data_IF_572693739583
#
_entry.id   IF_572693739583
#
_cell.length_a   1.000
_cell.length_b   1.000
_cell.length_c   1.000
_cell.angle_alpha   90.00
_cell.angle_beta   90.00
_cell.angle_gamma   90.00
#
_symmetry.space_group_name_H-M   'P 1'
#
loop_
_entity.id
_entity.type
_entity.pdbx_description
1 polymer ?
#
# COMPACT_ATOMS: atom_id res chain seq x y z
N UNK A 1 -3.26 -6.89 18.47
CA UNK A 1 -2.04 -7.12 17.36
C UNK A 1 -1.50 -5.56 16.67
N UNK A 2 -0.44 -5.92 16.07
CA UNK A 2 -0.15 -4.40 15.70
C UNK A 2 -0.24 -3.82 13.98
N UNK A 3 -0.68 -3.57 14.20
CA UNK A 3 -0.58 -2.62 12.56
C UNK A 3 0.69 -2.49 11.78
N UNK A 4 0.45 -2.36 11.11
CA UNK A 4 2.24 -2.44 10.31
C UNK A 4 2.28 -1.03 9.69
N UNK A 5 1.54 -1.09 9.34
CA UNK A 5 1.73 0.72 8.23
C UNK A 5 1.15 1.73 8.85
N UNK A 6 0.34 1.94 9.93
CA UNK A 6 -0.38 2.89 10.24
C UNK A 6 -1.76 3.42 9.39
N UNK A 7 -1.55 4.49 9.17
CA UNK A 7 -2.50 5.31 8.24
C UNK A 7 -2.51 6.34 7.44
N UNK A 8 -3.62 6.04 6.42
CA UNK A 8 -2.77 6.65 4.92
C UNK A 8 -3.84 7.80 4.64
N UNK A 9 -3.79 9.53 5.30
CA UNK A 9 -4.48 9.84 4.41
C UNK A 9 -5.48 10.51 3.49
N UNK A 10 -6.16 10.02 3.20
CA UNK A 10 -6.92 9.92 1.97
C UNK A 10 -7.06 11.60 0.76
N UNK A 11 -6.75 11.58 0.12
CA UNK A 11 -7.23 13.17 -0.72
C UNK A 11 -8.72 13.50 -0.52
N UNK A 12 -8.59 14.59 -0.99
CA UNK A 12 -10.07 15.23 -1.14
C UNK A 12 -10.68 16.33 0.00
N UNK A 13 -11.87 16.48 0.42
CA UNK A 13 -12.42 17.41 0.84
C UNK A 13 -12.66 17.09 2.50
N UNK A 14 -12.47 15.56 2.47
CA UNK A 14 -13.14 14.74 3.81
C UNK A 14 -11.47 14.13 4.19
N UNK A 15 -11.34 14.70 5.56
CA UNK A 15 -9.94 14.26 6.63
C UNK A 15 -10.07 12.73 6.85
N UNK A 16 -10.18 11.87 5.72
CA UNK A 16 -10.24 10.41 6.31
C UNK A 16 -9.04 9.48 6.22
N UNK A 17 -8.81 9.23 7.28
CA UNK A 17 -7.55 8.21 7.54
C UNK A 17 -8.09 6.82 6.99
N UNK A 18 -7.23 6.08 6.18
CA UNK A 18 -7.63 4.27 6.51
C UNK A 18 -6.53 3.91 6.39
N UNK A 19 -6.09 2.42 7.20
CA UNK A 19 -5.22 2.15 7.08
C UNK A 19 -4.73 1.49 5.71
N UNK A 20 -3.78 1.08 6.17
CA UNK A 20 -2.58 0.76 4.87
C UNK A 20 -3.50 -1.17 4.08
N UNK A 21 -3.99 -1.62 5.40
CA UNK A 21 -4.21 -3.03 5.25
C UNK A 21 -5.56 -2.82 4.44
N UNK A 22 -6.18 -1.60 5.04
CA UNK A 22 -7.69 -1.82 4.09
C UNK A 22 -7.81 -0.95 2.68
N UNK A 23 -6.93 -0.05 2.44
CA UNK A 23 -6.46 0.37 1.57
C UNK A 23 -5.91 -0.79 0.50
N UNK A 24 -5.09 -1.72 0.99
CA UNK A 24 -4.49 -2.85 0.06
C UNK A 24 -4.78 -3.97 0.31
N UNK A 25 -6.27 -3.69 0.50
CA UNK A 25 -7.09 -5.17 0.73
C UNK A 25 -6.73 -6.81 -0.04
N UNK A 26 -7.42 -7.83 0.42
CA UNK A 26 -6.73 -8.91 0.02
C UNK A 26 -7.05 -8.76 -1.66
N UNK A 27 -8.54 -8.51 -1.80
CA UNK A 27 -9.23 -8.23 -3.41
C UNK A 27 -7.70 -7.67 -3.98
N UNK A 28 -7.50 -6.39 -3.73
CA UNK A 28 -6.69 -5.32 -4.72
C UNK A 28 -5.29 -6.43 -4.60
N UNK A 29 -5.17 -6.65 -4.00
CA UNK A 29 -3.39 -7.32 -3.95
C UNK A 29 -3.31 -8.62 -4.79
N UNK A 30 -4.46 -9.35 -4.52
CA UNK A 30 -4.54 -10.88 -5.34
C UNK A 30 -4.87 -10.54 -7.11
N UNK A 31 -5.20 -9.08 -7.05
CA UNK A 31 -5.78 -8.63 -8.37
C UNK A 31 -4.65 -8.04 -9.55
N UNK A 32 -3.83 -7.16 -8.78
CA UNK A 32 -2.79 -6.68 -9.56
C UNK A 32 -1.17 -7.12 -9.16
N UNK A 33 -0.91 -7.72 -8.24
CA UNK A 33 0.36 -8.14 -7.37
C UNK A 33 -0.09 -9.78 -7.13
N UNK A 34 1.16 -10.45 -7.03
CA UNK A 34 1.69 -11.47 -6.79
C UNK A 34 1.36 -12.27 -5.21
N UNK A 35 1.01 -10.94 -4.75
CA UNK A 35 0.82 -11.25 -2.73
C UNK A 35 -0.56 -11.44 -2.69
N UNK A 36 -0.58 -12.10 -1.65
CA UNK A 36 -1.88 -11.73 -0.62
C UNK A 36 -2.26 -10.59 -0.20
N UNK A 37 -1.57 -10.55 0.84
CA UNK A 37 -1.39 -9.42 1.30
C UNK A 37 -0.66 -8.14 1.30
N UNK A 38 -0.69 -7.07 1.83
CA UNK A 38 0.29 -6.30 1.69
C UNK A 38 1.24 -6.49 2.74
N UNK A 39 1.22 -6.88 4.26
CA UNK A 39 2.52 -7.77 4.98
C UNK A 39 3.25 -8.18 3.62
N UNK A 40 2.30 -9.04 3.22
CA UNK A 40 3.33 -10.26 1.93
C UNK A 40 4.26 -9.50 1.23
N UNK A 41 3.47 -8.83 0.89
CA UNK A 41 4.61 -7.71 -0.47
C UNK A 41 5.17 -7.24 0.12
N UNK A 42 5.32 -6.44 1.33
CA UNK A 42 6.51 -6.03 1.98
C UNK A 42 7.74 -6.90 2.45
N UNK A 43 7.52 -7.92 2.87
CA UNK A 43 8.24 -8.92 3.21
C UNK A 43 9.12 -9.37 1.86
N UNK A 44 8.30 -9.44 0.93
CA UNK A 44 8.82 -10.33 -0.66
C UNK A 44 9.95 -9.06 -0.80
N UNK A 45 9.61 -8.11 -0.47
CA UNK A 45 10.51 -6.73 -0.83
C UNK A 45 12.09 -6.70 0.23
N UNK A 46 12.04 -7.26 1.26
CA UNK A 46 12.86 -7.86 2.21
C UNK A 46 12.72 -6.38 3.09
N UNK A 47 11.21 -5.73 3.24
CA UNK A 47 11.13 -4.70 3.87
C UNK A 47 10.95 -4.64 5.56
N UNK A 48 11.26 -4.68 6.45
CA UNK A 48 10.63 -4.90 7.84
C UNK A 48 10.43 -3.68 8.97
N UNK A 49 9.13 -3.94 8.21
CA UNK A 49 8.19 -2.18 8.30
C UNK A 49 7.43 -2.69 9.80
N UNK A 50 7.24 -2.67 10.67
CA UNK A 50 6.49 -2.75 12.10
C UNK A 50 5.93 -1.00 12.32
N UNK A 51 6.51 -0.35 11.98
CA UNK A 51 5.75 1.21 12.46
C UNK A 51 5.96 2.21 11.03
N UNK A 52 4.90 3.03 11.40
CA UNK A 52 4.59 3.81 10.12
C UNK A 52 5.67 4.56 9.92
N UNK A 53 7.07 5.03 10.84
CA UNK A 53 7.77 5.77 10.94
C UNK A 53 8.89 4.85 10.15
N UNK A 54 9.25 3.47 10.09
CA UNK A 54 9.48 2.73 9.47
C UNK A 54 9.75 2.90 7.85
N UNK A 55 8.02 2.46 7.24
CA UNK A 55 7.56 3.03 6.16
C UNK A 55 7.92 4.14 5.64
N UNK A 56 8.13 5.60 6.88
CA UNK A 56 8.34 6.72 5.61
C UNK A 56 10.13 6.52 5.57
N UNK A 57 10.25 6.04 6.39
CA UNK A 57 12.09 5.98 6.50
C UNK A 57 12.68 5.09 5.26
N UNK A 58 11.84 4.54 4.39
CA UNK A 58 11.90 3.54 3.33
C UNK A 58 12.04 4.34 2.19
N UNK A 59 13.39 4.25 1.63
CA UNK A 59 13.74 5.02 0.38
C UNK A 59 12.72 5.00 -1.29
N UNK A 60 12.04 5.49 -1.26
CA UNK A 60 10.94 5.67 -2.20
C UNK A 60 11.27 4.69 -3.57
N UNK A 61 12.65 4.71 -4.33
CA UNK A 61 13.38 4.05 -5.18
C UNK A 61 13.04 2.72 -4.84
N UNK A 62 13.63 2.13 -3.78
CA UNK A 62 13.36 0.80 -3.12
C UNK A 62 12.51 0.03 -3.16
N UNK A 63 11.07 1.04 -3.09
CA UNK A 63 9.46 0.83 -3.20
C UNK A 63 8.83 0.83 -4.57
N UNK A 64 9.86 1.54 -5.46
CA UNK A 64 9.30 1.58 -6.72
C UNK A 64 9.75 0.32 -7.48
N UNK A 65 10.65 -0.05 -7.38
CA UNK A 65 11.97 -1.00 -7.87
C UNK A 65 11.06 -2.36 -7.77
N UNK A 66 10.62 -2.16 -6.39
CA UNK A 66 9.70 -3.52 -5.80
C UNK A 66 8.81 -3.95 -6.41
N UNK A 67 7.87 -2.41 -6.53
CA UNK A 67 6.76 -2.58 -6.98
C UNK A 67 6.54 -2.85 -8.81
N UNK A 68 7.53 -2.25 -9.03
CA UNK A 68 7.77 -2.60 -10.99
C UNK A 68 7.81 -4.15 -11.20
N UNK A 69 8.76 -4.65 -9.70
CA UNK A 69 8.93 -6.35 -10.09
C UNK A 69 7.76 -7.26 -9.67
N UNK A 70 6.85 -6.58 -9.06
CA UNK A 70 6.34 -7.83 -8.65
C UNK A 70 4.85 -7.36 -8.78
N UNK A 71 4.28 -6.29 -9.06
CA UNK A 71 3.24 -5.93 -9.08
C UNK A 71 2.56 -5.11 -10.97
N UNK A 72 1.23 -4.57 -11.34
CA UNK A 72 1.39 -4.21 -12.78
C UNK A 72 1.55 -2.61 -12.80
N UNK A 73 2.15 -2.33 -12.07
CA UNK A 73 1.78 -0.90 -11.68
C UNK A 73 4.02 -0.37 -11.80
N UNK A 74 3.52 0.88 -12.17
CA UNK A 74 5.06 1.18 -12.96
C UNK A 74 6.10 2.33 -11.72
N UNK A 75 4.85 2.46 -10.59
CA UNK A 75 5.47 2.94 -10.12
C UNK A 75 5.10 2.87 -8.10
N UNK A 76 5.44 3.06 -7.14
CA UNK A 76 4.52 3.08 -5.85
C UNK A 76 3.81 4.04 -6.02
N UNK A 77 3.91 5.20 -6.48
CA UNK A 77 2.97 6.27 -6.43
C UNK A 77 1.60 5.54 -7.13
N UNK A 78 2.36 4.96 -8.41
CA UNK A 78 0.99 4.75 -9.60
C UNK A 78 -0.37 3.78 -8.73
N UNK A 79 0.55 2.69 -7.87
CA UNK A 79 -0.26 1.94 -6.68
C UNK A 79 -1.10 2.56 -6.31
N UNK A 80 -0.03 3.40 -5.34
CA UNK A 80 -1.27 3.99 -4.20
C UNK A 80 -2.71 5.09 -4.87
N UNK A 81 -2.12 5.11 -5.76
CA UNK A 81 -3.32 6.15 -6.72
C UNK A 81 -4.44 5.13 -7.05
N UNK A 82 -4.02 4.18 -7.40
CA UNK A 82 -5.06 3.37 -7.71
C UNK A 82 -5.90 2.70 -6.94
N UNK A 83 -5.09 2.36 -5.62
CA UNK A 83 -5.80 1.81 -4.57
C UNK A 83 -6.83 2.60 -4.06
N UNK A 84 -6.22 3.84 -3.66
CA UNK A 84 -6.99 5.16 -2.89
C UNK A 84 -8.01 5.34 -3.96
N UNK A 85 -8.10 5.41 -5.44
CA UNK A 85 -9.38 5.43 -6.15
C UNK A 85 -10.01 4.11 -5.92
N UNK A 86 -10.04 3.09 -5.84
CA UNK A 86 -10.80 1.67 -6.07
C UNK A 86 -11.30 2.19 -4.60
N UNK A 87 -10.66 2.49 -3.46
CA UNK A 87 -10.60 2.79 -1.92
C UNK A 87 -12.14 3.68 -1.57
N UNK A 88 -12.22 4.68 -2.56
CA UNK A 88 -12.96 5.60 -2.78
C UNK A 88 -14.31 5.41 -3.23
N UNK A 89 -14.04 5.06 -4.27
CA UNK A 89 -15.61 4.43 -4.99
C UNK A 89 -16.33 3.30 -4.34
N UNK A 90 -15.82 2.65 -3.52
CA UNK A 90 -16.62 1.68 -2.70
C UNK A 90 -17.10 2.36 -1.24
N UNK A 91 -16.89 2.77 -1.13
CA UNK A 91 -17.29 4.30 -0.13
C UNK A 91 -18.51 5.04 -0.66
N UNK A 92 -18.77 4.66 -1.80
CA UNK A 92 -20.10 5.27 -2.15
C UNK A 92 -21.61 4.37 -2.70
#
# INVERSE_FOLDING_TARGET
MVKLMGYYQLPGSMPVQVSFEDLFNTSFMRKYTKYRSFEKFLQGGGFHIETQQDFEDLPEENMDAHVVKNTRFSSWKEMLDVATDTYVRKLK
#
